data_IF_800039372088
#
_entry.id   IF_800039372088
#
_cell.length_a   1.000
_cell.length_b   1.000
_cell.length_c   1.000
_cell.angle_alpha   90.00
_cell.angle_beta   90.00
_cell.angle_gamma   90.00
#
_symmetry.space_group_name_H-M   'P 1'
#
loop_
_entity.id
_entity.type
_entity.pdbx_description
1 polymer ?
#
# COMPACT_ATOMS: atom_id res chain seq x y z
N UNK A 1 29.26 47.22 -21.50
CA UNK A 1 27.56 47.17 -20.72
C UNK A 1 27.28 45.63 -21.65
N UNK A 2 27.13 44.60 -20.38
CA UNK A 2 26.42 43.15 -21.10
C UNK A 2 25.26 43.51 -20.96
N UNK A 3 24.45 42.77 -21.96
CA UNK A 3 23.33 42.64 -22.17
C UNK A 3 22.95 40.80 -21.93
N UNK A 4 22.85 39.99 -20.71
CA UNK A 4 21.84 39.20 -20.63
C UNK A 4 21.18 38.30 -21.23
N UNK A 5 21.34 36.99 -21.05
CA UNK A 5 19.59 36.40 -21.99
C UNK A 5 18.49 36.27 -20.81
N UNK A 6 17.49 36.68 -20.57
CA UNK A 6 16.69 36.23 -19.91
C UNK A 6 16.40 34.95 -20.24
N UNK A 7 16.64 33.92 -19.02
CA UNK A 7 16.10 32.60 -18.80
C UNK A 7 14.79 32.37 -18.66
N UNK A 8 13.68 32.32 -19.79
CA UNK A 8 12.40 31.89 -19.22
C UNK A 8 12.10 30.40 -18.71
N UNK A 9 12.31 30.41 -17.78
CA UNK A 9 11.85 29.00 -16.62
C UNK A 9 9.93 28.99 -16.79
N UNK A 10 10.31 28.25 -17.44
CA UNK A 10 8.57 27.87 -17.44
C UNK A 10 8.18 27.01 -16.49
N UNK A 11 7.93 27.66 -15.82
CA UNK A 11 6.90 26.77 -14.59
C UNK A 11 5.98 25.62 -15.27
N UNK A 12 5.86 24.75 -15.14
CA UNK A 12 5.19 23.49 -16.05
C UNK A 12 4.06 23.06 -14.64
N UNK A 13 3.23 24.00 -14.29
CA UNK A 13 2.14 23.42 -13.87
C UNK A 13 1.21 22.88 -14.35
N UNK A 14 1.10 21.95 -14.75
CA UNK A 14 0.34 20.70 -15.53
C UNK A 14 -1.00 20.72 -15.02
N UNK A 15 -2.10 21.74 -15.34
CA UNK A 15 -3.05 21.82 -14.48
C UNK A 15 -4.06 20.32 -14.31
N UNK A 16 -5.27 20.31 -13.62
CA UNK A 16 -5.75 19.32 -13.05
C UNK A 16 -6.45 18.63 -14.36
N UNK A 17 -6.80 18.97 -15.51
CA UNK A 17 -7.49 18.10 -16.39
C UNK A 17 -6.39 17.67 -17.07
N UNK A 18 -4.77 17.82 -17.48
CA UNK A 18 -3.94 17.08 -17.83
C UNK A 18 -3.54 16.30 -16.69
N UNK A 19 -3.63 16.11 -15.75
CA UNK A 19 -3.02 15.22 -14.54
C UNK A 19 -4.35 13.73 -14.56
N UNK A 20 -5.74 14.29 -14.72
CA UNK A 20 -6.71 13.23 -14.90
C UNK A 20 -6.70 12.68 -16.23
N UNK A 21 -6.17 13.54 -17.29
CA UNK A 21 -6.25 12.43 -18.41
C UNK A 21 -5.03 11.41 -18.55
N UNK A 22 -3.98 12.08 -18.10
CA UNK A 22 -2.77 10.78 -17.73
C UNK A 22 -2.82 9.90 -16.73
N UNK A 23 -3.73 10.48 -15.81
CA UNK A 23 -4.56 8.74 -15.00
C UNK A 23 -5.21 8.19 -15.65
N UNK A 24 -6.30 8.53 -16.59
CA UNK A 24 -6.97 7.73 -17.37
C UNK A 24 -6.56 6.59 -17.81
N UNK A 25 -5.21 7.77 -19.11
CA UNK A 25 -4.55 7.19 -20.13
C UNK A 25 -3.62 5.95 -19.69
N UNK A 26 -3.37 5.80 -18.39
CA UNK A 26 -2.40 4.51 -18.04
C UNK A 26 -3.36 3.65 -17.07
N UNK A 27 -4.85 4.08 -16.82
CA UNK A 27 -5.60 3.11 -16.38
C UNK A 27 -6.24 2.51 -17.99
N UNK A 28 -6.10 2.98 -18.93
CA UNK A 28 -6.93 2.49 -20.02
C UNK A 28 -6.91 1.22 -20.57
N UNK A 29 -5.15 0.68 -20.63
CA UNK A 29 -5.12 -0.76 -20.88
C UNK A 29 -5.76 -1.40 -20.10
N UNK A 30 -5.94 -1.55 -18.63
CA UNK A 30 -6.16 -2.31 -17.78
C UNK A 30 -7.91 -2.41 -18.04
N UNK A 31 -8.79 -1.16 -18.03
CA UNK A 31 -10.40 -1.07 -18.57
C UNK A 31 -10.78 -1.86 -19.21
N UNK A 32 -10.06 -1.95 -20.88
CA UNK A 32 -10.06 -2.55 -21.88
C UNK A 32 -9.86 -3.80 -21.72
N UNK A 33 -8.88 -4.31 -20.95
CA UNK A 33 -8.02 -5.58 -20.91
C UNK A 33 -6.94 -6.11 -21.88
N UNK A 34 -7.23 -5.16 -22.73
CA UNK A 34 -5.68 -4.85 -23.82
C UNK A 34 -3.99 -4.47 -22.35
N UNK A 35 -3.74 -5.96 -22.13
CA UNK A 35 -2.99 -5.78 -21.19
C UNK A 35 -1.67 -5.85 -21.54
N UNK A 36 -1.19 -6.21 -22.83
CA UNK A 36 0.24 -6.14 -23.78
C UNK A 36 0.23 -4.46 -23.55
N UNK A 37 -0.46 -3.91 -23.42
CA UNK A 37 0.00 -2.38 -23.79
C UNK A 37 -0.36 -1.82 -22.35
N UNK A 38 -0.38 -2.73 -21.29
CA UNK A 38 0.67 -2.06 -19.65
C UNK A 38 1.74 -2.71 -19.58
N UNK A 39 1.92 -3.86 -20.12
CA UNK A 39 3.38 -4.54 -20.20
C UNK A 39 2.81 -5.73 -21.58
N UNK A 40 4.07 -5.44 -21.68
CA UNK A 40 4.06 -6.74 -23.28
C UNK A 40 4.31 -7.94 -22.97
N UNK A 41 5.22 -8.16 -21.47
CA UNK A 41 4.94 -9.82 -21.11
C UNK A 41 3.90 -10.34 -20.20
N UNK A 42 2.81 -9.40 -19.76
CA UNK A 42 1.63 -9.48 -19.06
C UNK A 42 0.75 -11.00 -19.45
N UNK A 43 0.45 -10.67 -20.33
CA UNK A 43 -0.78 -11.79 -21.07
C UNK A 43 -0.28 -13.19 -21.15
N UNK A 44 1.39 -12.97 -21.08
CA UNK A 44 2.17 -14.54 -21.01
C UNK A 44 2.22 -14.83 -19.68
N UNK A 45 2.72 -14.03 -18.57
CA UNK A 45 2.73 -14.26 -16.81
C UNK A 45 0.68 -14.36 -16.83
N UNK A 46 -0.18 -13.94 -17.37
CA UNK A 46 -1.45 -14.25 -17.12
C UNK A 46 -1.85 -16.06 -17.33
N UNK A 47 -1.59 -16.77 -18.96
CA UNK A 47 -0.98 -17.54 -19.46
C UNK A 47 -0.61 -18.69 -18.16
N UNK A 48 0.52 -17.98 -17.96
CA UNK A 48 1.42 -19.01 -16.77
C UNK A 48 0.08 -19.19 -15.61
N UNK A 49 -0.28 -18.09 -14.76
CA UNK A 49 -1.14 -18.57 -13.81
C UNK A 49 -2.51 -19.50 -14.16
N UNK A 50 -2.97 -18.94 -15.34
CA UNK A 50 -4.32 -19.89 -15.95
C UNK A 50 -3.82 -21.32 -15.83
N UNK A 51 -2.90 -21.68 -16.03
CA UNK A 51 -2.45 -23.04 -16.71
C UNK A 51 -1.85 -23.64 -15.98
N UNK A 52 -2.29 -23.18 -14.22
CA UNK A 52 -2.08 -23.64 -12.61
C UNK A 52 -3.39 -23.10 -12.02
N UNK A 53 -4.37 -23.10 -12.62
CA UNK A 53 -5.90 -22.77 -11.93
C UNK A 53 -6.25 -21.99 -11.15
N UNK A 54 -5.63 -20.70 -11.54
CA UNK A 54 -5.61 -19.41 -11.04
C UNK A 54 -7.08 -18.90 -11.32
N UNK A 55 -7.60 -19.46 -12.83
CA UNK A 55 -9.08 -18.73 -12.40
C UNK A 55 -9.81 -19.71 -12.18
N UNK A 56 -9.50 -20.77 -12.04
CA UNK A 56 -10.46 -21.88 -11.41
C UNK A 56 -10.73 -22.01 -9.80
N UNK A 57 -10.16 -21.47 -9.07
CA UNK A 57 -10.09 -20.80 -7.56
C UNK A 57 -11.56 -19.13 -7.56
N UNK A 58 -12.22 -19.54 -6.31
CA UNK A 58 -12.87 -18.44 -6.12
C UNK A 58 -12.61 -17.47 -5.35
N UNK A 59 -12.25 -16.57 -5.16
CA UNK A 59 -11.71 -15.53 -4.08
C UNK A 59 -12.49 -14.31 -4.20
N UNK A 60 -13.07 -14.44 -2.88
CA UNK A 60 -14.29 -12.82 -1.94
C UNK A 60 -14.80 -12.36 -3.36
N UNK A 61 -14.06 -11.45 -4.13
CA UNK A 61 -15.39 -11.15 -5.09
C UNK A 61 -15.40 -12.06 -6.24
N UNK A 62 -14.37 -12.26 -6.94
CA UNK A 62 -13.54 -12.71 -8.30
C UNK A 62 -13.75 -13.90 -8.13
N UNK A 63 -12.50 -14.19 -9.23
CA UNK A 63 -11.24 -15.63 -9.56
C UNK A 63 -10.02 -15.40 -8.43
N UNK A 64 -9.36 -16.01 -8.27
CA UNK A 64 -7.83 -15.56 -7.86
C UNK A 64 -7.00 -14.74 -8.44
N UNK A 65 -7.07 -15.42 -9.48
CA UNK A 65 -6.72 -14.91 -10.98
C UNK A 65 -6.85 -13.07 -10.64
N UNK A 66 -8.73 -13.23 -10.74
CA UNK A 66 -8.89 -11.37 -11.00
C UNK A 66 -8.20 -10.67 -9.78
N UNK A 67 -8.23 -10.78 -8.74
CA UNK A 67 -7.43 -10.75 -7.49
C UNK A 67 -5.79 -10.34 -7.56
N UNK A 68 -4.87 -11.46 -8.51
CA UNK A 68 -3.49 -11.25 -8.53
C UNK A 68 -3.75 -10.07 -9.98
N UNK A 69 -4.56 -10.11 -11.00
CA UNK A 69 -4.05 -9.08 -11.68
C UNK A 69 -4.73 -7.77 -11.66
N UNK A 70 -5.56 -7.28 -9.86
CA UNK A 70 -5.50 -6.04 -9.36
C UNK A 70 -4.38 -5.83 -8.59
N UNK A 71 -3.86 -6.67 -7.92
CA UNK A 71 -2.81 -6.49 -7.42
C UNK A 71 -1.23 -6.36 -8.12
N UNK A 72 -1.52 -6.54 -9.53
CA UNK A 72 -0.57 -6.31 -10.60
C UNK A 72 -0.75 -4.60 -10.49
N UNK A 73 -1.80 -4.16 -11.26
CA UNK A 73 -2.70 -3.40 -11.91
C UNK A 73 -2.42 -2.17 -10.43
N UNK A 74 -2.33 -1.97 -9.48
CA UNK A 74 -2.26 -1.07 -8.03
C UNK A 74 -1.75 -0.98 -8.48
N UNK A 75 0.08 -1.32 -7.62
CA UNK A 75 1.07 -0.67 -7.63
C UNK A 75 1.53 -0.51 -9.10
N UNK A 76 1.53 -0.43 -9.64
CA UNK A 76 1.88 -0.16 -11.54
C UNK A 76 1.24 1.11 -11.74
N UNK A 77 -0.14 1.10 -11.14
CA UNK A 77 -0.49 2.36 -11.43
C UNK A 77 -0.13 3.17 -10.49
N UNK A 78 -0.14 3.30 -9.30
CA UNK A 78 0.76 3.52 -7.99
C UNK A 78 2.59 4.59 -8.87
N UNK A 79 2.49 3.89 -10.08
CA UNK A 79 3.94 4.30 -10.41
C UNK A 79 4.96 3.25 -9.81
N UNK A 80 4.92 2.05 -9.40
CA UNK A 80 6.22 1.04 -7.87
C UNK A 80 7.07 0.55 -9.38
N UNK A 81 7.81 0.37 -9.40
CA UNK A 81 9.00 -0.58 -9.80
C UNK A 81 8.39 -1.56 -10.24
N UNK A 82 8.56 -2.25 -11.87
CA UNK A 82 7.89 -3.72 -12.31
C UNK A 82 8.43 -4.71 -11.50
N UNK A 83 9.48 -5.04 -10.81
CA UNK A 83 9.20 -6.18 -9.68
C UNK A 83 8.43 -6.04 -9.08
N UNK A 84 7.96 -4.89 -8.26
CA UNK A 84 7.23 -4.60 -7.46
C UNK A 84 5.57 -5.42 -7.74
N UNK A 85 5.21 -4.79 -8.83
CA UNK A 85 4.30 -4.84 -9.79
C UNK A 85 3.89 -6.33 -9.91
N UNK A 86 4.88 -7.01 -10.49
CA UNK A 86 5.21 -8.35 -10.49
C UNK A 86 5.46 -9.11 -9.21
N UNK A 87 5.69 -8.31 -8.16
CA UNK A 87 5.50 -9.55 -6.68
C UNK A 87 4.06 -9.47 -6.03
N UNK A 88 3.40 -8.31 -6.46
CA UNK A 88 1.99 -8.43 -6.69
C UNK A 88 0.96 -9.24 -7.06
N UNK A 89 1.62 -9.48 -8.74
CA UNK A 89 0.67 -10.71 -9.40
C UNK A 89 1.17 -11.65 -9.22
N UNK A 90 1.94 -12.40 -8.43
CA UNK A 90 2.75 -13.76 -8.12
C UNK A 90 2.95 -13.75 -6.61
N UNK A 91 2.11 -12.71 -5.95
CA UNK A 91 2.46 -12.62 -4.22
C UNK A 91 2.27 -14.12 -3.19
N UNK A 92 1.34 -14.82 -3.95
CA UNK A 92 1.00 -15.85 -3.37
C UNK A 92 1.33 -17.46 -4.12
N UNK A 93 2.69 -17.08 -5.14
CA UNK A 93 3.28 -18.11 -6.12
C UNK A 93 3.46 -19.39 -5.19
N UNK A 94 4.07 -19.21 -3.99
CA UNK A 94 4.41 -20.36 -3.13
C UNK A 94 3.85 -21.12 -2.01
N UNK A 95 2.72 -20.32 -1.59
CA UNK A 95 1.55 -20.37 -0.38
C UNK A 95 2.17 -18.94 0.04
N UNK A 96 1.20 -18.14 1.31
CA UNK A 96 1.43 -17.04 1.82
C UNK A 96 0.89 -17.67 3.11
N UNK A 97 1.53 -16.21 4.07
CA UNK A 97 0.88 -16.15 5.47
C UNK A 97 -0.83 -16.14 5.57
N UNK A 98 -1.37 -15.51 4.69
CA UNK A 98 -2.86 -15.55 4.67
C UNK A 98 -3.62 -16.92 3.84
N UNK A 99 -3.48 -17.35 3.14
CA UNK A 99 -4.18 -18.23 2.33
C UNK A 99 -2.83 -19.73 2.02
N UNK A 100 -3.13 -20.53 2.13
CA UNK A 100 -2.99 -22.06 1.70
C UNK A 100 -3.55 -22.63 0.46
N UNK A 101 -2.97 -21.29 -0.82
CA UNK A 101 -3.10 -21.42 -2.01
C UNK A 101 -2.00 -21.61 -2.64
N UNK A 102 -0.81 -22.38 -2.50
CA UNK A 102 -0.07 -22.64 -3.27
C UNK A 102 -0.12 -22.73 -4.50
N UNK A 103 0.30 -21.94 -5.40
CA UNK A 103 0.05 -21.78 -7.16
C UNK A 103 1.43 -22.92 -7.74
N UNK A 104 2.60 -22.82 -6.91
CA UNK A 104 3.40 -23.62 -7.08
C UNK A 104 4.42 -24.27 -6.02
N UNK A 105 5.20 -25.63 -5.88
CA UNK A 105 5.81 -25.86 -5.11
C UNK A 105 7.09 -25.36 -5.11
N UNK A 106 7.18 -24.57 -3.49
CA UNK A 106 8.26 -23.97 -3.15
C UNK A 106 9.40 -24.55 -3.45
N UNK A 107 9.80 -25.75 -3.21
CA UNK A 107 11.12 -26.33 -3.35
C UNK A 107 11.68 -27.01 -4.93
N UNK A 108 10.94 -26.41 -6.24
CA UNK A 108 11.07 -26.79 -7.12
C UNK A 108 10.39 -25.45 -8.26
N UNK A 109 9.62 -24.72 -7.66
CA UNK A 109 8.99 -23.67 -8.67
C UNK A 109 9.83 -22.33 -8.62
N UNK A 110 10.88 -22.04 -7.72
CA UNK A 110 11.57 -20.53 -7.87
C UNK A 110 12.20 -20.32 -9.10
N UNK A 111 12.99 -21.17 -9.36
CA UNK A 111 13.93 -21.44 -10.57
C UNK A 111 12.59 -21.35 -11.86
N UNK A 112 11.65 -21.75 -11.94
CA UNK A 112 10.61 -21.26 -12.80
C UNK A 112 10.05 -20.28 -12.88
N UNK A 113 9.42 -19.55 -11.96
CA UNK A 113 9.29 -18.08 -11.61
C UNK A 113 10.29 -17.73 -11.99
N UNK A 114 11.58 -17.20 -11.36
CA UNK A 114 12.54 -16.58 -12.05
C UNK A 114 12.66 -16.50 -13.26
N UNK A 115 12.57 -17.52 -14.10
CA UNK A 115 12.05 -17.96 -15.40
C UNK A 115 11.58 -16.78 -16.17
N UNK A 116 9.76 -16.56 -16.10
CA UNK A 116 9.28 -15.74 -15.89
C UNK A 116 9.22 -14.41 -15.73
N UNK A 117 9.65 -14.06 -14.71
CA UNK A 117 9.68 -12.65 -14.01
C UNK A 117 10.60 -11.95 -13.58
N UNK A 118 11.74 -12.79 -13.31
CA UNK A 118 12.99 -12.26 -13.02
C UNK A 118 13.82 -12.56 -12.10
N UNK A 119 15.03 -12.40 -11.68
CA UNK A 119 15.42 -12.83 -9.93
C UNK A 119 15.06 -12.02 -9.25
N UNK A 120 15.10 -10.03 -9.67
CA UNK A 120 14.53 -8.87 -8.52
C UNK A 120 13.24 -9.49 -7.80
N UNK A 121 12.10 -9.81 -9.25
CA UNK A 121 10.91 -9.96 -8.66
C UNK A 121 10.80 -11.67 -7.96
N UNK A 122 11.23 -12.93 -8.58
CA UNK A 122 11.35 -13.37 -7.82
C UNK A 122 12.04 -13.63 -6.28
N UNK A 123 12.71 -12.77 -5.86
CA UNK A 123 13.13 -12.91 -4.47
C UNK A 123 12.38 -12.06 -3.86
N UNK A 124 11.67 -10.80 -3.98
CA UNK A 124 10.39 -10.06 -3.84
C UNK A 124 9.35 -11.15 -3.58
N UNK A 125 8.75 -11.87 -4.25
CA UNK A 125 7.53 -12.48 -4.06
C UNK A 125 8.19 -13.62 -3.23
N UNK A 126 9.30 -14.77 -3.54
CA UNK A 126 9.59 -15.48 -2.14
C UNK A 126 9.69 -14.31 -0.70
N UNK A 127 10.30 -13.33 -0.41
CA UNK A 127 10.14 -13.47 1.11
C UNK A 127 8.72 -12.68 0.99
N UNK A 128 8.09 -12.55 0.34
CA UNK A 128 6.83 -11.81 0.44
C UNK A 128 5.88 -13.31 1.24
N UNK A 129 5.89 -14.66 0.38
CA UNK A 129 5.40 -15.63 0.78
C UNK A 129 6.02 -16.09 1.96
N UNK A 130 7.50 -15.77 2.16
CA UNK A 130 8.06 -16.42 3.95
C UNK A 130 7.86 -15.78 5.00
N UNK A 131 7.90 -14.61 4.39
CA UNK A 131 7.68 -13.22 5.82
C UNK A 131 6.03 -13.71 6.45
N UNK A 132 6.72 -13.22 8.06
CA UNK A 132 4.73 -13.32 8.78
C UNK A 132 4.30 -11.36 8.39
N UNK A 133 4.15 -10.87 7.78
CA UNK A 133 3.68 -9.99 7.11
C UNK A 133 2.52 -9.16 8.52
N UNK A 134 1.09 -10.07 8.93
CA UNK A 134 0.30 -9.94 9.53
C UNK A 134 0.97 -9.33 10.99
N UNK A 135 1.70 -10.04 11.92
CA UNK A 135 2.53 -9.80 13.22
C UNK A 135 3.51 -8.59 12.39
N UNK A 136 4.08 -8.49 11.61
CA UNK A 136 5.53 -7.63 11.02
C UNK A 136 4.51 -6.18 11.07
N UNK A 137 3.61 -6.36 10.01
CA UNK A 137 2.73 -4.94 9.40
C UNK A 137 2.13 -4.68 10.34
N UNK A 138 1.38 -4.89 11.00
CA UNK A 138 0.34 -4.52 12.10
C UNK A 138 0.78 -5.06 13.52
N UNK A 139 1.31 -5.81 14.17
CA UNK A 139 1.70 -5.91 15.58
C UNK A 139 3.10 -4.45 15.71
N UNK A 140 3.96 -5.25 14.97
CA UNK A 140 5.22 -4.61 15.11
C UNK A 140 5.27 -3.15 14.48
N UNK A 141 4.62 -3.00 13.92
CA UNK A 141 4.57 -1.50 13.17
C UNK A 141 3.66 -0.70 13.31
N UNK A 142 2.53 -0.76 12.64
CA UNK A 142 1.21 -0.29 12.52
C UNK A 142 0.54 0.43 13.73
N UNK A 143 0.73 -0.93 14.54
CA UNK A 143 -0.14 -0.65 16.00
C UNK A 143 0.88 0.37 17.10
N UNK A 144 2.06 0.87 17.20
CA UNK A 144 2.95 0.92 17.99
C UNK A 144 2.73 3.06 17.69
N UNK A 145 1.54 2.89 16.86
CA UNK A 145 1.50 4.46 16.26
C UNK A 145 -0.06 4.68 16.43
N UNK A 146 -0.47 6.05 17.33
CA UNK A 146 -1.56 6.13 17.42
C UNK A 146 -2.19 7.81 15.99
N UNK A 147 -2.96 7.71 15.83
CA UNK A 147 -3.62 8.48 14.64
C UNK A 147 -2.86 9.98 15.06
N UNK A 148 -3.20 10.21 16.22
CA UNK A 148 -1.77 11.57 16.23
C UNK A 148 -0.47 11.87 16.16
N UNK A 149 -0.03 10.59 16.75
CA UNK A 149 1.47 10.26 16.34
C UNK A 149 1.48 10.70 14.52
N UNK A 150 1.43 9.72 13.63
CA UNK A 150 1.25 9.63 12.25
C UNK A 150 0.93 10.97 12.23
N UNK A 151 -0.11 11.85 12.36
CA UNK A 151 -0.01 13.37 11.60
C UNK A 151 1.17 14.16 12.49
N UNK A 152 1.12 14.11 13.39
CA UNK A 152 2.42 15.17 14.20
C UNK A 152 4.16 14.75 13.28
N UNK A 153 4.36 13.35 12.93
CA UNK A 153 5.56 12.89 12.62
C UNK A 153 5.97 12.92 11.24
N UNK A 154 4.07 13.21 10.15
CA UNK A 154 4.43 13.35 9.01
C UNK A 154 4.43 15.03 8.82
N UNK A 155 4.17 15.75 9.53
CA UNK A 155 4.32 17.53 9.95
C UNK A 155 6.08 17.72 9.93
N UNK A 156 6.09 16.70 10.79
CA UNK A 156 7.93 17.28 11.49
C UNK A 156 8.93 16.25 10.49
N UNK A 157 8.33 15.42 9.99
CA UNK A 157 9.34 14.84 8.74
C UNK A 157 9.25 15.31 7.19
N UNK A 158 8.44 16.13 7.14
CA UNK A 158 8.57 16.96 6.25
C UNK A 158 9.72 18.40 5.83
N UNK A 159 9.29 19.19 7.16
CA UNK A 159 10.29 19.33 7.83
C UNK A 159 11.64 19.17 7.94
N UNK A 160 11.92 18.13 8.17
CA UNK A 160 13.01 17.27 8.41
C UNK A 160 13.64 16.81 6.99
N UNK A 161 12.77 16.40 6.24
CA UNK A 161 13.36 16.46 4.86
C UNK A 161 13.77 17.52 4.20
N UNK A 162 12.59 18.21 4.14
CA UNK A 162 13.71 20.02 3.81
C UNK A 162 14.94 20.28 3.91
N UNK A 163 14.78 20.28 5.15
CA UNK A 163 15.88 20.93 6.15
C UNK A 163 17.59 20.09 5.69
N UNK A 164 17.32 18.45 5.37
CA UNK A 164 18.32 17.75 4.95
C UNK A 164 18.51 18.07 3.50
N UNK A 165 17.83 18.07 2.71
CA UNK A 165 17.94 18.95 1.33
C UNK A 165 18.58 19.99 1.20
N UNK A 166 18.36 20.80 1.92
CA UNK A 166 18.34 22.48 1.45
C UNK A 166 19.29 22.86 2.34
N UNK A 167 19.72 22.13 3.68
CA UNK A 167 20.72 22.58 4.38
C UNK A 167 21.65 21.61 5.11
N UNK A 168 21.50 20.65 4.75
CA UNK A 168 22.58 19.50 4.96
C UNK A 168 22.11 19.60 6.78
N UNK A 169 21.26 19.88 7.07
CA UNK A 169 20.48 19.62 8.53
C UNK A 169 19.94 17.89 8.69
N UNK A 170 20.32 16.94 9.89
CA UNK A 170 19.63 15.67 9.28
C UNK A 170 19.33 15.32 11.23
N UNK A 171 19.63 15.98 12.52
CA UNK A 171 18.78 16.44 13.60
C UNK A 171 18.52 14.66 13.93
N UNK A 172 19.53 13.76 14.04
CA UNK A 172 18.86 12.47 14.33
C UNK A 172 18.05 11.73 15.61
N UNK A 173 17.99 13.08 16.42
CA UNK A 173 17.60 12.79 17.84
C UNK A 173 16.26 13.00 18.01
N UNK A 174 15.22 13.96 16.68
CA UNK A 174 14.19 14.29 16.66
C UNK A 174 12.93 12.76 16.66
N UNK A 175 12.03 13.05 17.51
CA UNK A 175 11.24 12.29 18.19
C UNK A 175 10.67 11.21 16.91
N UNK A 176 10.16 11.92 15.91
CA UNK A 176 9.47 11.39 14.40
C UNK A 176 10.59 9.65 14.15
N UNK A 177 11.73 9.94 14.07
CA UNK A 177 13.08 9.47 13.63
C UNK A 177 13.08 8.29 14.83
N UNK A 178 13.46 8.79 16.29
CA UNK A 178 13.62 7.68 17.13
C UNK A 178 12.81 6.89 17.70
N UNK A 179 11.49 7.37 17.28
CA UNK A 179 10.25 6.26 17.29
C UNK A 179 9.79 5.34 15.93
N UNK A 180 10.32 5.70 14.51
CA UNK A 180 10.72 5.12 13.77
C UNK A 180 11.67 3.65 13.51
N UNK A 181 12.64 4.46 13.82
CA UNK A 181 13.97 3.37 14.08
C UNK A 181 14.11 2.74 15.27
N UNK A 182 13.03 3.21 16.21
CA UNK A 182 12.91 2.19 17.48
C UNK A 182 11.77 0.35 16.59
N UNK A 183 11.02 1.38 16.03
CA UNK A 183 9.98 -0.03 15.34
C UNK A 183 10.71 -0.60 14.44
N UNK A 184 11.10 -0.15 13.01
CA UNK A 184 12.09 -0.33 12.03
C UNK A 184 13.33 -0.15 11.69
N UNK A 185 14.34 -0.14 12.72
CA UNK A 185 15.75 0.24 12.18
C UNK A 185 16.36 0.27 10.72
N UNK A 186 17.05 0.98 10.50
CA UNK A 186 18.12 1.40 9.67
C UNK A 186 18.64 0.43 8.58
N UNK A 187 19.00 -1.25 8.91
CA UNK A 187 19.50 -2.56 8.72
C UNK A 187 18.53 -3.38 8.20
N UNK A 188 17.19 -2.74 8.68
CA UNK A 188 16.06 -3.65 8.35
C UNK A 188 15.75 -4.49 9.71
N UNK A 189 15.18 -5.48 9.76
CA UNK A 189 14.60 -6.23 10.77
C UNK A 189 15.17 -8.05 10.29
N UNK A 190 14.78 -8.73 11.94
CA UNK A 190 15.33 -10.64 11.31
C UNK A 190 13.59 -11.18 11.80
N UNK A 191 12.91 -11.23 11.04
CA UNK A 191 11.50 -12.00 11.54
C UNK A 191 12.03 -13.94 10.65
N UNK A 192 10.90 -14.68 11.71
CA UNK A 192 10.79 -16.16 11.68
C UNK A 192 10.45 -16.52 10.23
N UNK A 193 10.96 -16.85 9.28
CA UNK A 193 10.10 -17.82 7.99
C UNK A 193 8.96 -18.48 8.67
N UNK A 194 8.24 -18.05 8.24
CA UNK A 194 6.40 -19.11 8.73
C UNK A 194 6.55 -20.55 8.67
N UNK A 195 7.11 -20.95 8.02
CA UNK A 195 7.03 -22.15 7.70
C UNK A 195 8.48 -23.39 8.42
N UNK A 196 9.74 -23.08 8.32
CA UNK A 196 10.77 -23.21 9.00
C UNK A 196 11.15 -22.86 10.24
N UNK A 197 10.64 -21.96 10.55
CA UNK A 197 11.02 -20.83 11.64
C UNK A 197 12.88 -20.16 11.74
N UNK A 198 13.57 -20.51 10.30
CA UNK A 198 14.42 -19.57 10.38
C UNK A 198 14.44 -18.64 10.25
N UNK A 199 15.62 -17.70 10.71
CA UNK A 199 16.19 -16.25 10.63
C UNK A 199 15.99 -15.53 9.33
N UNK A 200 14.79 -14.59 8.61
CA UNK A 200 15.05 -14.61 7.75
C UNK A 200 15.12 -12.38 7.42
N UNK A 201 16.16 -12.20 7.05
CA UNK A 201 16.98 -10.49 7.28
C UNK A 201 15.73 -9.97 6.10
N UNK A 202 15.10 -8.74 6.74
CA UNK A 202 14.45 -8.63 5.84
C UNK A 202 14.73 -6.48 5.76
N UNK A 203 15.45 -5.95 4.70
CA UNK A 203 15.52 -4.45 4.83
C UNK A 203 14.57 -3.89 5.59
N UNK A 204 14.91 -2.49 5.60
CA UNK A 204 13.53 -1.66 5.87
C UNK A 204 13.50 -1.25 4.78
N UNK A 205 13.59 -1.17 3.33
CA UNK A 205 12.51 -0.92 2.04
C UNK A 205 12.18 -2.37 1.40
N UNK A 206 12.64 -3.49 2.08
CA UNK A 206 11.38 -4.42 1.54
C UNK A 206 10.14 -4.54 2.86
N UNK A 207 10.40 -4.09 3.63
CA UNK A 207 9.18 -4.28 4.88
C UNK A 207 8.28 -2.79 4.17
N UNK A 208 8.68 -1.95 3.84
CA UNK A 208 8.09 -0.21 2.92
C UNK A 208 7.56 -1.12 1.82
N UNK A 209 8.09 -1.83 1.03
CA UNK A 209 7.14 -2.35 -0.04
C UNK A 209 6.53 -3.57 0.41
N UNK A 210 5.96 -3.90 1.33
CA UNK A 210 5.34 -5.35 2.26
C UNK A 210 3.78 -4.26 2.91
N UNK A 211 4.18 -3.19 3.28
CA UNK A 211 3.35 -1.81 3.82
C UNK A 211 2.50 -1.67 2.35
N UNK A 212 2.83 -1.38 1.26
CA UNK A 212 1.99 -1.19 0.14
C UNK A 212 1.46 -1.75 -0.34
N UNK A 213 2.67 -2.66 -0.58
CA UNK A 213 1.38 -4.26 -0.86
C UNK A 213 0.37 -4.84 -0.35
N UNK A 214 0.40 -4.68 1.46
CA UNK A 214 -0.97 -4.67 2.24
C UNK A 214 -2.19 -3.56 2.14
N UNK A 215 -1.36 -2.70 1.54
CA UNK A 215 -2.30 -1.56 1.07
C UNK A 215 -2.91 -1.49 -0.39
N UNK A 216 -2.30 -2.58 -0.84
CA UNK A 216 -3.49 -2.53 -2.32
C UNK A 216 -4.25 -4.03 -1.94
N UNK A 217 -3.71 -5.23 -1.29
CA UNK A 217 -3.97 -6.04 -1.04
C UNK A 217 -5.52 -5.80 -0.33
N UNK A 218 -5.38 -4.93 0.78
CA UNK A 218 -6.85 -4.64 1.71
C UNK A 218 -7.87 -3.69 0.54
N UNK A 219 -7.56 -2.99 -0.20
CA UNK A 219 -8.18 -2.35 -1.17
C UNK A 219 -9.01 -2.68 -1.98
N UNK A 220 -8.62 -4.34 -2.54
CA UNK A 220 -9.40 -5.27 -3.05
C UNK A 220 -10.32 -5.87 -2.65
N UNK A 221 -9.93 -6.27 -1.49
CA UNK A 221 -10.79 -7.64 -1.37
C UNK A 221 -11.50 -7.68 0.44
N UNK A 222 -11.16 -6.22 0.71
CA UNK A 222 -12.25 -6.34 2.13
C UNK A 222 -13.49 -5.45 1.78
N UNK A 223 -14.26 -6.51 2.47
CA UNK A 223 -15.89 -6.21 2.45
C UNK A 223 -16.57 -6.55 4.24
N UNK A 224 -17.42 -5.59 4.58
CA UNK A 224 -18.41 -5.98 5.73
C UNK A 224 -18.23 -7.08 6.56
N UNK A 225 -18.20 -8.03 5.48
CA UNK A 225 -18.59 -9.39 5.98
C UNK A 225 -16.96 -10.19 6.83
N UNK A 226 -15.95 -9.51 6.86
CA UNK A 226 -14.75 -9.43 6.75
C UNK A 226 -14.70 -8.42 8.11
N UNK A 227 -15.44 -7.59 8.55
CA UNK A 227 -15.62 -6.47 9.63
C UNK A 227 -16.60 -7.57 10.66
N UNK A 228 -17.28 -8.24 10.17
CA UNK A 228 -18.50 -9.01 11.67
C UNK A 228 -17.18 -10.24 11.66
N UNK A 229 -16.26 -10.57 10.75
CA UNK A 229 -14.90 -11.83 10.94
C UNK A 229 -14.05 -11.60 11.97
N UNK A 230 -13.94 -10.06 11.71
CA UNK A 230 -12.54 -9.91 12.57
C UNK A 230 -12.84 -8.75 14.07
N UNK A 231 -14.44 -8.79 14.07
CA UNK A 231 -14.87 -7.91 14.76
C UNK A 231 -14.45 -6.24 15.38
N UNK A 232 -14.61 -5.90 13.80
CA UNK A 232 -13.86 -4.38 13.02
C UNK A 232 -14.92 -3.04 13.35
N UNK A 233 -16.09 -3.50 14.69
CA UNK A 233 -17.22 -2.71 14.85
C UNK A 233 -16.26 -0.92 15.29
N UNK A 234 -14.86 -1.18 15.59
CA UNK A 234 -14.48 0.61 15.40
C UNK A 234 -14.09 0.79 14.50
N UNK A 235 -13.85 0.08 13.29
CA UNK A 235 -13.37 0.32 12.07
C UNK A 235 -11.44 0.66 11.92
N UNK A 236 -11.11 0.40 13.50
CA UNK A 236 -9.52 0.19 13.23
C UNK A 236 -8.89 -0.65 12.13
N UNK A 237 -9.51 -1.98 12.34
CA UNK A 237 -9.03 -2.85 11.85
C UNK A 237 -7.80 -3.99 12.44
N UNK A 238 -8.07 -4.37 13.43
CA UNK A 238 -6.96 -4.67 14.53
C UNK A 238 -7.36 -6.58 14.92
N UNK A 239 -7.92 -6.76 13.77
CA UNK A 239 -8.19 -8.31 14.16
C UNK A 239 -7.89 -9.31 15.49
N UNK A 240 -8.81 -8.12 16.34
CA UNK A 240 -9.14 -8.72 17.59
C UNK A 240 -10.16 -9.83 17.72
N UNK A 241 -10.76 -9.99 17.21
CA UNK A 241 -11.96 -11.21 17.05
C UNK A 241 -11.72 -12.02 16.02
N UNK A 242 -12.42 -13.04 15.97
CA UNK A 242 -12.26 -14.67 15.02
C UNK A 242 -13.85 -15.14 15.00
N UNK A 243 -14.98 -14.21 14.75
CA UNK A 243 -16.59 -14.81 14.79
C UNK A 243 -16.86 -15.96 13.85
N UNK A 244 -16.20 -16.70 13.45
CA UNK A 244 -16.52 -17.86 12.35
C UNK A 244 -17.44 -18.36 12.73
N UNK A 245 -18.64 -18.40 13.58
CA UNK A 245 -19.69 -18.85 13.72
C UNK A 245 -20.80 -18.26 13.23
N UNK A 246 -20.29 -16.90 13.29
CA UNK A 246 -21.60 -15.93 12.69
C UNK A 246 -21.68 -15.11 11.66
N UNK A 247 -20.51 -15.39 10.64
CA UNK A 247 -20.06 -14.42 10.22
C UNK A 247 -20.37 -15.40 8.63
N UNK A 248 -21.12 -14.91 7.56
CA UNK A 248 -21.47 -15.75 6.31
C UNK A 248 -20.75 -15.06 5.20
N UNK A 249 -19.92 -15.95 4.60
CA UNK A 249 -19.61 -15.24 3.47
C UNK A 249 -20.25 -15.40 1.81
N UNK A 250 -20.16 -14.57 1.08
CA UNK A 250 -19.80 -13.32 0.80
C UNK A 250 -20.73 -12.30 1.84
N UNK A 251 -21.67 -12.52 2.24
CA UNK A 251 -21.79 -11.69 3.21
C UNK A 251 -23.12 -10.65 2.30
N UNK A 252 -23.44 -9.31 2.50
CA UNK A 252 -24.30 -8.21 2.23
C UNK A 252 -23.30 -7.50 0.91
N UNK A 253 -22.24 -7.84 0.56
CA UNK A 253 -22.02 -6.78 -0.58
C UNK A 253 -21.05 -5.68 0.29
N UNK A 254 -21.71 -5.51 0.79
CA UNK A 254 -21.33 -3.70 1.90
C UNK A 254 -20.06 -3.49 1.89
N UNK A 255 -19.37 -2.71 1.39
CA UNK A 255 -17.94 -1.85 1.33
C UNK A 255 -17.42 -2.28 3.22
N UNK A 256 -16.02 -2.90 2.97
CA UNK A 256 -15.38 -2.94 4.46
C UNK A 256 -15.22 -1.66 4.99
N UNK A 257 -15.00 -1.58 6.22
CA UNK A 257 -14.28 -0.30 7.23
C UNK A 257 -12.75 -0.89 7.43
N UNK A 258 -11.57 -0.16 6.26
CA UNK A 258 -10.10 -0.67 5.93
C UNK A 258 -9.91 0.72 5.68
N UNK A 259 -10.71 1.87 5.08
CA UNK A 259 -10.16 3.09 4.71
C UNK A 259 -8.93 3.53 5.59
N UNK A 260 -9.47 3.65 6.96
CA UNK A 260 -8.41 4.18 8.34
C UNK A 260 -7.37 3.15 8.03
N UNK A 261 -7.16 1.73 8.30
CA UNK A 261 -6.33 1.44 8.52
C UNK A 261 -5.20 1.26 7.41
N UNK A 262 -5.86 1.61 6.62
CA UNK A 262 -4.81 1.76 4.67
C UNK A 262 -4.50 3.37 4.94
N UNK A 263 -5.07 4.28 5.20
CA UNK A 263 -4.64 5.59 5.58
C UNK A 263 -3.37 5.72 6.35
N UNK A 264 -3.33 4.72 7.44
CA UNK A 264 -2.41 5.02 8.54
C UNK A 264 -0.97 4.18 7.76
N UNK A 265 -1.52 3.12 7.41
CA UNK A 265 -0.53 2.59 6.65
C UNK A 265 0.19 3.25 5.55
N UNK A 266 -0.40 4.03 4.86
CA UNK A 266 0.21 5.15 3.92
C UNK A 266 0.89 6.20 4.57
N UNK A 267 0.22 6.64 6.12
CA UNK A 267 1.12 7.79 6.73
C UNK A 267 2.72 7.01 6.92
N UNK A 268 2.49 5.91 7.47
CA UNK A 268 3.75 4.76 8.20
C UNK A 268 4.81 4.50 6.98
N UNK A 269 4.39 4.87 5.66
CA UNK A 269 5.07 4.20 4.44
C UNK A 269 5.66 5.36 3.84
N UNK A 270 4.85 6.61 4.29
CA UNK A 270 5.66 7.88 4.03
C UNK A 270 7.18 8.35 4.91
N UNK A 271 6.45 7.72 6.10
CA UNK A 271 7.62 8.44 7.05
C UNK A 271 8.58 7.39 6.94
N UNK A 272 8.89 6.30 6.46
CA UNK A 272 10.03 5.40 5.85
C UNK A 272 10.83 5.77 4.73
N UNK A 273 9.93 6.42 3.85
CA UNK A 273 10.23 6.62 2.40
C UNK A 273 10.92 7.76 2.89
N UNK A 274 10.87 9.12 3.63
CA UNK A 274 11.20 10.47 4.06
C UNK A 274 12.65 9.85 4.95
N UNK A 275 12.77 9.18 5.59
CA UNK A 275 13.70 8.51 6.62
C UNK A 275 14.96 7.92 5.68
N UNK A 276 14.45 6.95 4.62
CA UNK A 276 15.40 6.81 3.49
C UNK A 276 16.25 7.54 3.17
N UNK A 277 15.21 8.84 2.49
CA UNK A 277 15.63 9.78 1.61
C UNK A 277 16.66 10.71 2.48
N UNK A 278 16.40 11.30 3.88
CA UNK A 278 17.35 12.12 4.34
C UNK A 278 18.65 11.02 4.74
N UNK A 279 18.52 9.81 4.64
CA UNK A 279 19.60 8.56 5.09
C UNK A 279 20.59 8.73 4.09
N UNK A 280 19.52 9.16 2.50
CA UNK A 280 20.25 9.17 1.45
C UNK A 280 21.25 10.06 1.57
N UNK A 281 20.57 11.20 1.57
CA UNK A 281 21.57 12.58 1.76
C UNK A 281 22.36 12.53 2.91
N UNK A 282 22.08 12.19 4.22
CA UNK A 282 23.25 11.96 4.98
C UNK A 282 24.44 11.09 4.73
N UNK A 283 24.66 10.12 3.77
CA UNK A 283 25.42 9.50 2.94
C UNK A 283 26.14 10.52 2.31
N UNK A 284 25.27 11.43 1.23
CA UNK A 284 26.03 11.95 0.30
C UNK A 284 26.82 13.03 0.27
N UNK A 285 26.40 13.02 2.07
CA UNK A 285 27.29 14.52 2.73
C UNK A 285 28.53 14.40 3.42
N UNK A 286 28.74 12.72 3.49
CA UNK A 286 29.84 12.29 4.08
C UNK A 286 29.50 12.01 5.74
N UNK A 287 28.64 12.41 6.07
CA UNK A 287 28.40 12.39 7.63
C UNK A 287 27.28 11.23 7.63
N UNK A 288 26.71 10.28 7.26
CA UNK A 288 26.45 8.94 7.13
C UNK A 288 27.58 7.59 7.73
N UNK A 289 26.86 7.19 8.64
CA UNK A 289 27.17 5.60 9.05
C UNK A 289 27.12 4.67 7.80
N UNK A 290 27.95 4.41 7.04
CA UNK A 290 28.01 3.64 6.38
C UNK A 290 27.62 1.97 6.64
N UNK A 291 26.64 1.76 6.63
CA UNK A 291 26.29 0.31 7.26
C UNK A 291 25.26 -0.62 6.25
N UNK A 292 26.06 -1.78 5.81
CA UNK A 292 24.93 -2.69 5.48
C UNK A 292 25.66 -3.10 3.67
N UNK A 293 26.14 -3.86 3.71
CA UNK A 293 26.07 -4.65 2.85
C UNK A 293 24.23 -4.96 2.61
N UNK A 294 23.20 -5.10 1.59
CA UNK A 294 21.89 -5.72 1.81
C UNK A 294 21.05 -5.20 2.32
N UNK A 295 20.94 -3.24 2.19
CA UNK A 295 19.61 -2.65 2.45
C UNK A 295 18.64 -2.42 1.26
N UNK A 296 19.41 -3.46 0.20
CA UNK A 296 18.06 -3.01 -1.12
C UNK A 296 18.08 -1.99 -1.45
N UNK A 297 19.01 -0.31 -1.59
CA UNK A 297 19.57 0.22 -2.01
C UNK A 297 19.14 0.67 -3.17
N UNK A 298 18.91 0.26 -4.19
CA UNK A 298 18.31 -0.38 -5.44
C UNK A 298 16.59 -0.55 -5.50
N UNK A 299 16.11 -0.63 -4.58
CA UNK A 299 14.52 -0.77 -4.32
C UNK A 299 13.92 0.59 -4.28
N UNK A 300 13.35 1.26 -5.32
CA UNK A 300 12.60 2.62 -5.19
C UNK A 300 11.64 2.30 -4.73
N UNK A 301 11.63 2.84 -3.88
CA UNK A 301 9.95 3.54 -2.71
C UNK A 301 9.53 4.84 -3.45
N UNK A 302 8.42 4.40 -3.97
CA UNK A 302 7.57 5.54 -4.78
C UNK A 302 6.44 5.73 -3.63
N UNK A 303 5.98 6.93 -3.71
CA UNK A 303 4.76 7.57 -2.77
C UNK A 303 3.72 7.05 -3.76
N UNK A 304 2.26 6.31 -2.97
CA UNK A 304 1.15 5.96 -3.68
C UNK A 304 0.68 7.39 -3.76
N UNK A 305 -0.47 7.65 -5.14
CA UNK A 305 -0.75 9.01 -5.09
C UNK A 305 -2.60 8.56 -4.21
N UNK A 306 -2.70 8.34 -3.14
CA UNK A 306 -3.98 7.94 -2.38
C UNK A 306 -3.62 8.58 -1.12
N UNK A 307 -4.58 9.29 -0.23
CA UNK A 307 -4.64 9.77 0.82
C UNK A 307 -4.16 11.13 0.47
N UNK A 308 -3.80 12.25 -0.37
CA UNK A 308 -3.23 13.17 -0.35
C UNK A 308 -1.36 13.07 -0.47
N UNK A 309 -1.53 11.76 -1.29
CA UNK A 309 0.28 11.43 -1.18
C UNK A 309 0.47 10.74 0.04
N UNK A 310 -0.26 10.05 0.42
CA UNK A 310 -0.02 9.60 1.90
C UNK A 310 0.48 10.41 3.07
N UNK A 311 -0.09 11.73 3.52
CA UNK A 311 -0.45 12.43 3.97
C UNK A 311 -1.25 12.82 5.21
N UNK A 312 -2.21 11.85 4.99
CA UNK A 312 -3.20 11.94 5.54
C UNK A 312 -3.75 11.01 6.20
N UNK A 313 -4.20 11.06 7.23
CA UNK A 313 -4.76 9.86 8.19
C UNK A 313 -6.05 10.42 8.41
N UNK A 314 -7.12 9.46 7.79
CA UNK A 314 -8.44 9.51 8.30
C UNK A 314 -8.65 9.01 9.60
N UNK A 315 -9.77 9.34 10.48
CA UNK A 315 -10.39 9.49 11.06
C UNK A 315 -11.47 7.79 11.05
N UNK A 316 -11.57 7.11 12.19
CA UNK A 316 -11.86 5.56 11.86
C UNK A 316 -13.27 6.02 12.45
N UNK A 317 -13.97 6.99 13.23
CA UNK A 317 -15.71 6.96 13.55
C UNK A 317 -15.93 7.83 11.63
N UNK A 318 -15.02 8.42 11.09
CA UNK A 318 -15.38 9.42 10.31
C UNK A 318 -15.97 8.28 8.70
N UNK A 319 -15.03 7.24 8.68
CA UNK A 319 -15.37 6.21 7.72
C UNK A 319 -16.33 5.67 8.06
N UNK A 320 -16.83 5.12 9.29
CA UNK A 320 -17.95 4.49 8.91
C UNK A 320 -18.90 5.36 9.20
N UNK A 321 -19.44 6.38 9.14
CA UNK A 321 -20.59 7.56 9.02
C UNK A 321 -20.53 7.52 7.52
N UNK A 322 -19.32 7.64 6.86
CA UNK A 322 -19.23 7.69 4.96
C UNK A 322 -19.66 6.49 4.38
N UNK A 323 -19.28 5.32 5.16
CA UNK A 323 -19.53 4.21 4.40
C UNK A 323 -20.83 3.57 4.55
N UNK A 324 -21.49 4.24 5.70
CA UNK A 324 -22.85 3.78 6.07
C UNK A 324 -23.90 4.48 4.95
N UNK A 325 -23.39 6.04 5.18
CA UNK A 325 -24.42 6.61 4.17
C UNK A 325 -24.32 6.59 2.93
N UNK A 326 -23.05 5.94 2.25
CA UNK A 326 -23.04 5.66 0.58
C UNK A 326 -23.91 4.24 0.81
N UNK A 327 -23.83 2.75 1.56
CA UNK A 327 -24.43 2.09 1.53
C UNK A 327 -25.97 2.29 1.68
N UNK A 328 -26.32 3.13 2.82
CA UNK A 328 -28.18 4.10 2.63
C UNK A 328 -28.38 4.48 1.23
N UNK A 329 -27.30 4.95 0.60
CA UNK A 329 -27.83 5.31 -0.86
C UNK A 329 -27.61 4.17 -1.73
N UNK A 330 -27.19 3.45 -2.00
CA UNK A 330 -26.25 2.47 -2.71
C UNK A 330 -27.98 1.61 -2.76
N UNK A 331 -28.58 1.50 -1.39
CA UNK A 331 -29.60 -0.04 -1.24
C UNK A 331 -30.81 0.84 -1.13
N UNK A 332 -30.77 2.47 -0.91
CA UNK A 332 -32.54 2.96 -1.36
C UNK A 332 -32.47 4.18 -2.44
N UNK A 333 -31.11 3.61 -3.37
CA UNK A 333 -31.80 4.22 -4.57
C UNK A 333 -33.27 4.40 -5.43
N UNK A 334 -33.91 4.11 -4.81
CA UNK A 334 -35.62 4.36 -5.11
C UNK A 334 -36.72 4.22 -4.29
N UNK A 335 -35.72 4.96 -2.79
CA UNK A 335 -36.81 5.74 -1.70
C UNK A 335 -36.92 6.78 -2.09
N UNK A 336 -38.04 7.55 -1.00
CA UNK A 336 -38.27 9.39 -1.01
C UNK A 336 -37.17 10.36 -1.27
N UNK A 337 -35.98 9.92 -0.41
CA UNK A 337 -34.90 11.02 -0.48
C UNK A 337 -33.90 11.03 -1.57
N UNK A 338 -34.10 9.46 -2.76
CA UNK A 338 -32.84 9.30 -3.38
C UNK A 338 -31.73 9.77 -3.48
N UNK A 339 -30.70 10.00 -4.03
CA UNK A 339 -29.26 10.00 -3.78
C UNK A 339 -28.99 11.64 -3.64
N UNK A 340 -29.81 12.61 -3.88
CA UNK A 340 -30.01 13.83 -3.73
C UNK A 340 -29.96 14.35 -1.79
N UNK A 341 -30.63 13.41 -1.11
CA UNK A 341 -30.54 13.46 0.55
C UNK A 341 -29.20 12.86 1.34
N UNK A 342 -28.83 11.84 0.56
CA UNK A 342 -27.45 11.51 0.74
C UNK A 342 -26.17 12.35 0.31
N UNK A 343 -26.23 13.02 -0.53
CA UNK A 343 -25.51 14.46 -0.65
C UNK A 343 -25.78 15.50 0.03
N UNK A 344 -26.91 15.83 0.22
CA UNK A 344 -27.51 16.79 1.95
C UNK A 344 -26.55 16.06 2.71
N UNK A 345 -27.01 15.11 3.24
CA UNK A 345 -26.20 14.55 4.49
C UNK A 345 -24.68 14.29 4.44
N UNK A 346 -23.83 14.44 3.65
CA UNK A 346 -22.60 14.15 3.31
C UNK A 346 -22.41 15.80 3.12
N UNK A 347 -22.99 16.79 2.69
CA UNK A 347 -22.41 18.24 3.00
C UNK A 347 -22.64 18.92 4.08
N UNK A 348 -24.15 18.75 4.47
CA UNK A 348 -24.32 19.00 6.10
C UNK A 348 -23.16 18.12 6.93
N UNK A 349 -22.39 17.15 6.82
CA UNK A 349 -21.42 16.95 7.53
C UNK A 349 -20.13 17.50 7.35
N UNK A 350 -19.73 17.30 6.01
CA UNK A 350 -18.41 17.89 5.91
C UNK A 350 -18.49 19.76 6.40
N UNK A 351 -19.67 20.46 6.34
CA UNK A 351 -19.77 21.82 6.69
C UNK A 351 -19.81 22.04 8.24
N UNK A 352 -20.41 20.94 9.71
CA UNK A 352 -20.36 20.93 10.77
C UNK A 352 -18.73 20.29 11.08
N UNK A 353 -17.71 19.97 10.16
CA UNK A 353 -16.74 19.31 10.78
C UNK A 353 -15.64 20.68 10.86
N UNK A 354 -15.70 21.93 9.32
CA UNK A 354 -15.39 22.77 9.22
C UNK A 354 -15.50 23.81 10.31
N UNK A 355 -17.20 23.71 11.04
CA UNK A 355 -17.29 24.91 12.28
C UNK A 355 -16.50 24.21 13.44
N UNK A 356 -16.08 23.64 13.43
CA UNK A 356 -15.61 22.87 14.61
C UNK A 356 -14.01 22.52 14.88
N UNK A 357 -13.15 22.90 14.24
CA UNK A 357 -12.11 22.77 13.35
C UNK A 357 -11.32 24.26 13.22
#
# INVERSE_FOLDING_TARGET
>A
MPSSPCCNAGSSSSGPRKQLQALVDSARPFLRGELESADPDLPSLVAVLRSVGAGECWHKHGSFLDHLLDMYRIPHLWGCPRPVALCGLFHSAYSNSYVNLAIFDPSTGRDVVARHVGPEAERLIHLFCIVPRQPLIHDDLLFHYSDDDLADHLRESAISLRNAREKGVFARDEAWRRKLNAVLPADGVVVKHIKTGEDVRVSRRVVATFVLMTMADFSDQLFSFQDQLFENENGRLEFSGQNSAGTLWPGDGKPGLWMNSISRMGALYNLIVREEEIFGEEIKSGDGLVNGKDRDDDLDLVVPPVFDSCTKVLDAGEQIIARDLYWEAVCNHGGEKGLEGVEELLSKRQREKQSKG
#
